data_IF_387175315674
#
_entry.id   IF_387175315674
#
_cell.length_a   1.000
_cell.length_b   1.000
_cell.length_c   1.000
_cell.angle_alpha   90.00
_cell.angle_beta   90.00
_cell.angle_gamma   90.00
#
_symmetry.space_group_name_H-M   'P 1'
#
loop_
_entity.id
_entity.type
_entity.pdbx_description
1 polymer ?
#
# COMPACT_ATOMS: atom_id res chain seq x y z
N UNK A 1 -18.49 22.87 5.61
CA UNK A 1 -16.91 22.76 5.50
C UNK A 1 -16.78 23.99 6.12
N UNK A 2 -17.12 25.44 5.99
CA UNK A 2 -17.08 26.72 6.64
C UNK A 2 -17.14 27.01 8.19
N UNK A 3 -18.60 26.24 8.95
CA UNK A 3 -18.78 26.27 10.14
C UNK A 3 -17.15 24.98 10.66
N UNK A 4 -16.49 24.03 9.65
CA UNK A 4 -15.81 22.99 10.26
C UNK A 4 -14.78 23.97 10.51
N UNK A 5 -14.44 24.33 9.49
CA UNK A 5 -13.28 25.40 9.43
C UNK A 5 -12.84 26.13 11.06
N UNK A 6 -13.98 26.70 11.08
CA UNK A 6 -14.16 27.68 11.99
C UNK A 6 -14.14 27.05 13.73
N UNK A 7 -15.03 26.38 13.70
CA UNK A 7 -14.58 25.02 14.73
C UNK A 7 -13.09 24.90 15.49
N UNK A 8 -13.27 25.63 16.76
CA UNK A 8 -11.73 25.06 17.65
C UNK A 8 -11.11 24.10 17.00
N UNK A 9 -10.48 23.43 18.20
CA UNK A 9 -9.82 22.33 18.11
C UNK A 9 -10.05 21.18 17.17
N UNK A 10 -9.47 20.56 16.38
CA UNK A 10 -10.08 19.28 15.16
C UNK A 10 -8.34 18.83 14.99
N UNK A 11 -9.04 17.40 14.73
CA UNK A 11 -7.94 16.68 14.68
C UNK A 11 -6.82 16.99 13.41
N UNK A 12 -5.31 16.90 13.01
CA UNK A 12 -5.00 16.76 11.30
C UNK A 12 -5.67 16.59 10.68
N UNK A 13 -6.09 14.70 10.89
CA UNK A 13 -6.55 14.04 9.80
C UNK A 13 -7.86 14.37 9.37
N UNK A 14 -8.60 14.87 10.12
CA UNK A 14 -9.99 15.81 9.96
C UNK A 14 -9.61 16.92 9.39
N UNK A 15 -8.64 18.38 9.27
CA UNK A 15 -8.52 18.86 8.62
C UNK A 15 -7.58 18.93 7.07
N UNK A 16 -7.27 17.63 7.40
CA UNK A 16 -6.44 17.38 5.91
C UNK A 16 -7.69 16.68 5.07
N UNK A 17 -8.90 16.47 5.66
CA UNK A 17 -10.21 15.67 5.01
C UNK A 17 -10.72 16.67 5.12
N UNK A 18 -10.82 18.03 5.41
CA UNK A 18 -11.56 19.64 5.00
C UNK A 18 -10.38 19.96 4.14
N UNK A 19 -9.61 20.07 4.27
CA UNK A 19 -8.88 20.42 2.66
C UNK A 19 -9.30 19.86 1.46
N UNK A 20 -9.00 18.37 1.58
CA UNK A 20 -9.81 17.55 0.00
C UNK A 20 -10.87 18.25 -0.17
N UNK A 21 -12.01 17.98 0.78
CA UNK A 21 -13.31 18.96 0.33
C UNK A 21 -13.16 20.05 -0.24
N UNK A 22 -12.59 21.28 0.31
CA UNK A 22 -12.75 22.81 -0.56
C UNK A 22 -11.53 22.86 -1.76
N UNK A 23 -10.82 21.72 -2.12
CA UNK A 23 -10.44 21.74 -3.28
C UNK A 23 -11.86 20.55 -4.24
N UNK A 24 -12.18 20.27 -3.75
CA UNK A 24 -12.87 19.39 -4.60
C UNK A 24 -14.09 20.57 -4.99
N UNK A 25 -14.51 21.31 -4.25
CA UNK A 25 -15.71 22.23 -4.32
C UNK A 25 -15.05 23.61 -5.15
N UNK A 26 -13.72 23.29 -5.29
CA UNK A 26 -13.21 24.50 -6.38
C UNK A 26 -12.74 25.87 -5.58
N UNK A 27 -12.46 25.38 -4.11
CA UNK A 27 -11.62 26.35 -3.49
C UNK A 27 -10.29 25.89 -3.09
N UNK A 28 -9.57 25.84 -4.08
CA UNK A 28 -8.23 25.28 -3.67
C UNK A 28 -7.01 26.00 -2.80
N UNK A 29 -7.29 27.32 -2.52
CA UNK A 29 -6.83 28.08 -1.89
C UNK A 29 -6.95 27.89 0.16
N UNK A 30 -8.21 28.23 0.03
CA UNK A 30 -9.21 27.84 0.86
C UNK A 30 -8.63 26.14 1.61
N UNK A 31 -8.42 25.34 0.52
CA UNK A 31 -7.83 23.58 0.68
C UNK A 31 -6.13 23.88 1.13
N UNK A 32 -5.06 24.89 0.78
CA UNK A 32 -3.58 25.29 1.05
C UNK A 32 -3.86 25.61 2.12
N UNK A 33 -4.51 26.98 2.70
CA UNK A 33 -4.60 27.66 3.64
C UNK A 33 -4.70 26.35 5.07
N UNK A 34 -5.24 25.35 5.06
CA UNK A 34 -6.02 24.52 6.14
C UNK A 34 -4.59 23.54 6.38
N UNK A 35 -3.74 23.48 5.41
CA UNK A 35 -3.00 22.32 5.41
C UNK A 35 -1.42 22.74 5.72
N UNK A 36 -1.11 24.05 5.45
CA UNK A 36 0.04 24.62 5.26
C UNK A 36 1.16 24.59 6.85
N UNK A 37 0.31 24.51 7.60
CA UNK A 37 0.68 24.27 9.01
C UNK A 37 1.04 22.99 9.29
N UNK A 38 0.17 21.78 8.50
CA UNK A 38 -0.04 20.69 8.99
C UNK A 38 1.59 19.95 8.62
N UNK A 39 1.74 18.46 9.56
CA UNK A 39 2.78 17.62 9.11
C UNK A 39 1.82 16.51 8.63
N UNK A 40 2.79 15.80 7.59
CA UNK A 40 2.15 14.40 7.13
C UNK A 40 2.09 13.71 7.80
N UNK A 41 3.46 13.66 8.93
CA UNK A 41 3.96 12.75 9.78
C UNK A 41 2.45 12.44 10.40
N UNK A 42 2.48 10.98 10.61
CA UNK A 42 0.96 10.58 11.72
C UNK A 42 1.81 9.64 12.84
N UNK A 43 1.47 9.70 13.81
CA UNK A 43 1.99 9.18 14.78
C UNK A 43 1.58 7.25 14.79
N UNK A 44 2.06 6.09 15.15
CA UNK A 44 1.74 4.97 14.86
C UNK A 44 0.59 4.61 15.58
N UNK A 45 -0.73 4.06 15.14
CA UNK A 45 -2.09 3.82 15.96
C UNK A 45 -2.89 2.83 15.11
N UNK A 46 -3.77 1.70 15.63
CA UNK A 46 -4.91 1.51 14.99
C UNK A 46 -6.10 1.59 15.98
N UNK A 47 -6.68 1.81 15.49
CA UNK A 47 -8.20 2.16 16.06
C UNK A 47 -8.81 0.67 15.57
N UNK A 48 -9.54 -0.27 17.19
CA UNK A 48 -10.08 -1.49 16.71
C UNK A 48 -11.52 -1.06 16.72
N UNK A 49 -12.14 0.12 16.95
CA UNK A 49 -13.52 0.30 16.62
C UNK A 49 -14.05 1.75 16.28
N UNK A 50 -14.92 2.42 16.26
CA UNK A 50 -15.07 3.43 15.44
C UNK A 50 -15.05 3.97 14.15
N UNK A 51 -14.06 4.74 14.05
CA UNK A 51 -13.48 4.56 12.14
C UNK A 51 -12.87 3.65 11.64
N UNK A 52 -12.53 2.45 12.59
CA UNK A 52 -11.36 1.84 11.83
C UNK A 52 -10.07 2.40 11.59
N UNK A 53 -9.84 3.18 11.77
CA UNK A 53 -8.58 4.49 11.93
C UNK A 53 -6.81 3.47 11.62
N UNK A 54 -6.22 3.85 11.18
CA UNK A 54 -4.75 3.63 11.23
C UNK A 54 -4.08 4.56 10.31
N UNK A 55 -2.65 5.05 11.45
CA UNK A 55 -1.69 5.70 10.77
C UNK A 55 -1.54 5.88 9.32
N UNK A 56 -1.48 4.31 8.40
CA UNK A 56 -1.21 3.73 7.58
C UNK A 56 -2.48 4.32 6.39
N UNK A 57 -3.72 4.69 7.27
CA UNK A 57 -4.80 4.95 6.21
C UNK A 57 -4.91 6.26 6.15
N UNK A 58 -4.93 7.35 7.27
CA UNK A 58 -4.54 8.53 7.25
C UNK A 58 -3.02 8.87 6.48
N UNK A 59 -2.61 8.30 6.34
CA UNK A 59 -1.42 8.69 5.59
C UNK A 59 -1.92 8.49 4.02
N UNK A 60 -2.50 7.37 3.05
CA UNK A 60 -3.34 7.54 2.45
C UNK A 60 -4.28 8.50 2.26
N UNK A 61 -4.53 8.68 3.08
CA UNK A 61 -6.11 10.24 2.77
C UNK A 61 -4.90 11.56 2.73
N UNK A 62 -3.95 11.54 3.27
CA UNK A 62 -3.03 12.87 2.94
C UNK A 62 -2.72 12.51 1.71
N UNK A 63 -2.20 11.90 1.03
CA UNK A 63 -1.38 11.16 0.00
C UNK A 63 -2.63 12.02 -0.80
N UNK A 64 -3.51 11.48 -0.73
CA UNK A 64 -4.91 12.09 -2.01
C UNK A 64 -4.94 13.69 -1.82
N UNK A 65 -5.30 14.12 -0.74
CA UNK A 65 -5.12 15.44 -0.79
C UNK A 65 -4.28 16.10 -1.30
N UNK A 66 -3.02 15.92 -0.90
CA UNK A 66 -1.42 16.79 -1.74
C UNK A 66 -1.70 16.06 -3.53
N UNK A 67 -2.39 15.42 -3.96
CA UNK A 67 -2.40 15.20 -4.96
C UNK A 67 -3.34 15.97 -5.75
N UNK A 68 -4.74 16.20 -4.93
CA UNK A 68 -5.44 17.53 -5.23
C UNK A 68 -5.09 18.78 -5.29
N UNK A 69 -4.17 19.12 -4.25
CA UNK A 69 -3.28 20.89 -4.02
C UNK A 69 -2.52 20.40 -4.98
N UNK A 70 -1.86 20.17 -5.70
CA UNK A 70 -1.37 20.11 -6.81
C UNK A 70 0.38 19.45 -6.22
N UNK A 71 0.61 19.26 -5.06
CA UNK A 71 2.15 19.26 -4.30
C UNK A 71 2.69 17.71 -4.46
N UNK A 72 3.01 17.61 -5.94
CA UNK A 72 4.00 16.52 -6.49
C UNK A 72 4.65 15.79 -5.66
N UNK A 73 5.82 16.73 -5.21
CA UNK A 73 7.52 16.19 -4.74
C UNK A 73 6.67 15.64 -3.08
N UNK A 74 5.90 16.21 -2.27
CA UNK A 74 5.13 15.82 -1.22
C UNK A 74 4.54 14.72 -1.14
N UNK A 75 4.15 14.79 -2.03
CA UNK A 75 2.74 13.55 -2.42
C UNK A 75 4.04 12.06 -2.92
N UNK A 76 4.84 12.35 -3.88
CA UNK A 76 5.87 11.21 -4.01
C UNK A 76 6.33 10.58 -2.64
N UNK A 77 6.82 11.88 -1.90
CA UNK A 77 7.72 11.03 -0.52
C UNK A 77 6.68 10.51 0.52
N UNK A 78 5.17 10.82 0.55
CA UNK A 78 4.65 10.04 1.05
C UNK A 78 4.27 9.16 0.37
N UNK A 79 3.96 8.95 -0.86
CA UNK A 79 3.36 7.27 -1.60
C UNK A 79 4.89 6.64 -1.16
N UNK A 80 6.08 6.36 -1.17
CA UNK A 80 7.31 5.86 -0.94
C UNK A 80 7.27 5.33 0.74
N UNK A 81 6.58 6.07 1.16
CA UNK A 81 6.34 5.82 2.83
C UNK A 81 5.42 4.95 3.08
N UNK A 82 4.38 5.07 2.10
CA UNK A 82 3.02 4.28 1.97
C UNK A 82 3.28 3.01 1.81
N UNK A 83 4.32 3.02 0.38
CA UNK A 83 4.73 1.50 -0.22
C UNK A 83 5.76 0.68 0.73
N UNK A 84 6.38 1.22 1.56
CA UNK A 84 7.28 1.19 2.35
C UNK A 84 6.81 0.34 3.70
N UNK A 85 5.91 1.01 4.23
CA UNK A 85 5.06 0.32 5.14
C UNK A 85 4.02 -0.66 4.66
N UNK A 86 3.19 -0.55 3.25
CA UNK A 86 3.10 -1.44 3.08
C UNK A 86 3.54 -3.47 3.21
N UNK A 87 4.72 -2.82 2.62
CA UNK A 87 5.67 -4.12 2.17
C UNK A 87 6.43 -4.68 3.65
N UNK A 88 6.31 -3.68 4.51
CA UNK A 88 6.35 -4.86 6.18
C UNK A 88 5.49 -4.90 6.98
N UNK A 89 4.58 -4.22 6.71
CA UNK A 89 3.36 -4.80 7.30
C UNK A 89 2.70 -6.32 6.86
N UNK A 90 2.32 -7.37 7.83
CA UNK A 90 2.10 -8.74 7.25
C UNK A 90 0.93 -8.92 7.08
N UNK A 91 -0.14 -7.98 7.54
CA UNK A 91 -1.70 -7.51 7.80
C UNK A 91 -2.76 -5.92 7.43
N UNK A 92 -3.21 -6.24 6.36
CA UNK A 92 -3.66 -5.21 6.09
C UNK A 92 -5.10 -4.83 6.54
N UNK A 93 -6.14 -4.39 7.05
CA UNK A 93 -7.62 -3.82 7.02
C UNK A 93 -8.13 -3.68 5.78
N UNK A 94 -9.00 -3.70 5.18
CA UNK A 94 -9.76 -3.48 3.88
C UNK A 94 -9.62 -2.29 3.77
N UNK A 95 -10.18 -1.35 4.80
CA UNK A 95 -10.10 -0.01 4.66
C UNK A 95 -8.87 0.68 4.51
N UNK A 96 -7.71 0.01 5.26
CA UNK A 96 -6.40 0.41 4.70
C UNK A 96 -5.76 -0.02 3.58
N UNK A 97 -6.06 -0.86 3.26
CA UNK A 97 -5.60 -1.46 1.78
C UNK A 97 -6.28 -0.53 0.68
N UNK A 98 -7.87 -0.78 0.78
CA UNK A 98 -8.35 0.16 -0.15
C UNK A 98 -7.84 1.78 -0.50
N UNK A 99 -7.59 2.67 1.05
CA UNK A 99 -7.16 3.97 0.97
C UNK A 99 -5.50 3.76 0.45
N UNK A 100 -4.73 2.76 0.64
CA UNK A 100 -3.51 2.60 0.00
C UNK A 100 -3.32 2.70 -1.35
N UNK A 101 -4.16 1.94 -2.09
CA UNK A 101 -4.38 1.98 -3.37
C UNK A 101 -4.84 2.92 -4.21
N UNK A 102 -6.02 3.11 -3.46
CA UNK A 102 -6.79 4.15 -4.06
C UNK A 102 -5.95 5.32 -4.34
N UNK A 103 -5.22 5.88 -3.13
CA UNK A 103 -4.40 7.21 -3.07
C UNK A 103 -2.77 6.91 -4.39
N UNK A 104 -2.56 5.97 -4.67
CA UNK A 104 -1.78 5.53 -5.17
C UNK A 104 -1.78 5.29 -7.12
N UNK A 105 -3.13 4.76 -7.09
CA UNK A 105 -3.89 5.04 -8.33
C UNK A 105 -4.14 6.61 -8.37
N UNK A 106 -4.58 7.32 -7.60
CA UNK A 106 -4.72 8.60 -8.13
C UNK A 106 -3.38 9.15 -8.56
N UNK A 107 -2.50 9.26 -7.67
CA UNK A 107 -1.08 9.54 -7.87
C UNK A 107 -0.19 9.38 -9.34
N UNK A 108 -0.47 8.15 -9.59
CA UNK A 108 -0.13 7.41 -10.67
C UNK A 108 -1.34 7.82 -11.96
N UNK A 109 -2.47 8.49 -11.90
CA UNK A 109 -3.24 8.98 -12.85
C UNK A 109 -2.69 10.40 -12.89
N UNK A 110 -2.18 10.96 -12.07
CA UNK A 110 -2.04 12.41 -12.51
C UNK A 110 -1.11 12.49 -12.34
N UNK A 111 0.28 12.15 -12.13
CA UNK A 111 1.77 12.14 -12.68
C UNK A 111 2.57 11.33 -13.26
N UNK A 112 1.64 9.87 -13.52
CA UNK A 112 2.73 9.11 -14.28
C UNK A 112 1.90 8.77 -15.67
N UNK A 113 0.77 9.41 -16.15
CA UNK A 113 -0.37 9.46 -16.96
C UNK A 113 0.52 10.31 -17.94
N UNK A 114 1.69 10.08 -18.86
CA UNK A 114 1.98 10.92 -19.85
C UNK A 114 2.96 10.55 -20.62
N UNK A 115 3.42 10.90 -22.01
CA UNK A 115 4.24 10.71 -22.88
C UNK A 115 5.48 9.66 -22.07
N UNK A 116 5.54 9.52 -20.92
CA UNK A 116 6.71 9.12 -20.33
C UNK A 116 7.12 7.70 -20.86
N UNK A 117 8.17 7.54 -21.56
CA UNK A 117 8.44 5.86 -21.88
C UNK A 117 8.82 5.37 -21.01
N UNK A 118 8.86 4.21 -20.98
CA UNK A 118 9.88 2.98 -19.96
C UNK A 118 10.93 2.50 -21.26
N UNK A 119 12.53 2.44 -20.94
CA UNK A 119 12.93 2.03 -21.97
C UNK A 119 14.06 1.19 -20.53
N UNK A 120 14.49 0.21 -20.81
CA UNK A 120 15.21 -1.03 -20.42
C UNK A 120 15.89 -2.13 -20.95
N UNK A 121 17.36 -2.41 -20.50
CA UNK A 121 17.95 -3.75 -20.78
C UNK A 121 17.30 -4.85 -19.54
N UNK A 122 16.57 -5.65 -19.59
CA UNK A 122 16.55 -6.85 -18.46
C UNK A 122 17.12 -8.08 -18.80
N UNK A 123 17.57 -8.81 -17.83
CA UNK A 123 18.39 -9.92 -18.65
C UNK A 123 18.09 -10.81 -17.04
N UNK A 124 17.50 -12.18 -17.53
CA UNK A 124 16.52 -13.07 -16.61
C UNK A 124 17.16 -14.47 -16.47
N UNK A 125 17.79 -14.62 -15.69
CA UNK A 125 18.27 -16.35 -16.03
C UNK A 125 19.20 -16.18 -17.23
N UNK A 126 19.80 -15.43 -17.66
CA UNK A 126 20.71 -15.55 -18.67
C UNK A 126 19.52 -14.95 -20.26
N UNK A 127 18.60 -15.11 -20.41
CA UNK A 127 17.29 -14.40 -21.34
C UNK A 127 17.65 -12.79 -21.18
N UNK A 128 17.81 -12.30 -22.46
CA UNK A 128 18.24 -11.17 -22.43
C UNK A 128 17.10 -10.41 -23.58
N UNK A 129 16.39 -9.60 -22.51
CA UNK A 129 15.29 -8.64 -23.30
C UNK A 129 15.37 -7.02 -22.71
N UNK A 130 15.20 -6.36 -24.28
CA UNK A 130 15.49 -5.17 -24.42
C UNK A 130 14.45 -4.13 -24.62
N UNK A 131 13.37 -3.51 -24.50
CA UNK A 131 12.42 -3.07 -24.27
C UNK A 131 11.73 -1.40 -24.43
N UNK A 132 11.51 -0.90 -24.92
CA UNK A 132 10.74 0.45 -25.14
C UNK A 132 9.12 0.42 -24.81
N UNK A 133 8.69 0.79 -24.34
CA UNK A 133 7.05 1.01 -23.83
C UNK A 133 6.39 2.34 -23.14
N UNK A 134 4.91 2.45 -23.50
CA UNK A 134 4.45 3.48 -23.15
C UNK A 134 3.46 3.02 -21.93
N UNK A 135 3.23 1.63 -21.74
CA UNK A 135 2.69 1.07 -20.78
C UNK A 135 3.54 1.46 -19.43
N UNK A 136 3.21 2.01 -18.64
CA UNK A 136 3.64 1.75 -17.06
C UNK A 136 4.08 0.94 -16.14
N UNK A 137 3.45 -0.32 -16.56
CA UNK A 137 3.19 -1.92 -15.90
C UNK A 137 4.04 -2.74 -16.93
N UNK A 138 4.68 -3.41 -17.05
CA UNK A 138 5.20 -4.75 -17.93
C UNK A 138 5.10 -5.75 -16.35
N UNK A 139 4.98 -7.18 -17.24
CA UNK A 139 4.84 -8.24 -16.33
C UNK A 139 5.19 -9.46 -17.53
N UNK A 140 6.48 -9.92 -16.92
CA UNK A 140 7.22 -11.15 -17.50
C UNK A 140 7.16 -12.07 -17.05
N UNK A 141 6.46 -13.29 -17.92
CA UNK A 141 6.65 -14.94 -16.64
C UNK A 141 7.91 -15.34 -16.86
N UNK A 142 8.55 -15.35 -15.15
CA UNK A 142 9.77 -16.03 -15.23
C UNK A 142 9.61 -17.78 -14.95
N UNK A 143 10.58 -18.33 -16.00
CA UNK A 143 10.94 -19.95 -15.40
C UNK A 143 11.35 -20.01 -14.64
N UNK A 144 11.20 -21.06 -13.05
CA UNK A 144 12.65 -21.40 -12.69
C UNK A 144 13.37 -22.04 -12.72
N UNK A 145 14.67 -22.01 -12.82
CA UNK A 145 15.65 -22.53 -12.91
C UNK A 145 15.41 -24.24 -11.75
N UNK A 146 16.52 -24.84 -12.09
CA UNK A 146 16.26 -26.21 -11.65
C UNK A 146 16.60 -25.94 -9.79
N UNK A 147 17.43 -25.07 -9.43
CA UNK A 147 17.25 -24.53 -8.07
C UNK A 147 16.49 -23.71 -7.46
N UNK A 148 15.45 -23.51 -8.26
CA UNK A 148 14.68 -22.10 -7.58
C UNK A 148 15.44 -20.89 -7.47
N UNK A 149 16.26 -20.55 -8.37
CA UNK A 149 17.02 -19.53 -7.87
C UNK A 149 16.65 -18.63 -9.26
N UNK A 150 16.22 -17.26 -9.00
CA UNK A 150 16.10 -16.02 -10.09
C UNK A 150 17.06 -15.16 -10.11
N UNK A 151 18.02 -15.14 -11.35
CA UNK A 151 18.83 -14.12 -11.37
C UNK A 151 18.67 -12.89 -11.97
N UNK A 152 18.11 -11.54 -11.49
CA UNK A 152 17.63 -10.72 -12.70
C UNK A 152 18.62 -9.60 -12.41
N UNK A 153 19.03 -9.59 -13.71
CA UNK A 153 19.92 -8.02 -13.91
C UNK A 153 19.27 -7.06 -14.93
N UNK A 154 19.17 -5.57 -14.13
CA UNK A 154 17.99 -4.67 -14.63
C UNK A 154 18.65 -3.01 -14.98
N UNK A 155 18.95 -2.69 -16.06
CA UNK A 155 19.27 -1.60 -16.14
C UNK A 155 18.40 -0.73 -17.06
N UNK A 156 18.15 0.41 -16.41
CA UNK A 156 17.11 1.33 -16.41
C UNK A 156 18.22 2.42 -17.49
N UNK A 157 17.44 2.63 -19.01
CA UNK A 157 18.07 3.29 -20.19
C UNK A 157 16.94 4.49 -20.49
N UNK A 158 15.71 4.58 -19.70
CA UNK A 158 14.89 6.11 -19.80
C UNK A 158 14.81 6.81 -18.92
N UNK A 159 14.74 8.13 -19.30
CA UNK A 159 15.09 9.19 -18.50
C UNK A 159 13.80 9.18 -17.32
N UNK A 160 13.31 8.13 -16.98
CA UNK A 160 11.90 8.10 -15.73
C UNK A 160 12.78 7.12 -14.52
N UNK A 161 12.68 6.84 -13.65
CA UNK A 161 12.87 5.87 -12.53
C UNK A 161 11.92 4.47 -13.29
N UNK A 162 12.55 3.64 -12.88
CA UNK A 162 11.64 2.43 -13.64
C UNK A 162 12.48 1.07 -11.63
N UNK A 163 11.10 0.42 -11.48
CA UNK A 163 11.21 -0.24 -10.37
C UNK A 163 10.98 -1.60 -10.94
N UNK A 164 12.11 -2.86 -10.21
CA UNK A 164 11.55 -4.20 -10.56
C UNK A 164 11.06 -4.64 -9.47
N UNK A 165 9.90 -5.46 -9.23
CA UNK A 165 9.55 -6.50 -8.52
C UNK A 165 9.60 -7.85 -9.40
N UNK A 166 10.36 -8.67 -8.67
CA UNK A 166 9.82 -10.21 -8.81
C UNK A 166 8.82 -10.45 -7.80
N UNK A 167 8.43 -11.38 -8.31
CA UNK A 167 6.56 -12.21 -7.68
C UNK A 167 6.78 -13.66 -7.73
N UNK A 168 6.65 -14.30 -7.07
CA UNK A 168 6.97 -15.63 -6.75
C UNK A 168 5.35 -16.38 -5.62
N UNK A 169 4.79 -17.20 -6.81
CA UNK A 169 3.46 -17.73 -5.71
C UNK A 169 3.91 -19.51 -6.07
N UNK A 170 3.87 -20.32 -4.70
CA UNK A 170 3.92 -21.58 -4.82
C UNK A 170 3.21 -22.10 -3.10
N UNK A 171 3.09 -23.53 -3.09
CA UNK A 171 2.11 -23.87 -2.26
C UNK A 171 3.81 -24.65 -1.42
N UNK A 172 4.23 -24.30 -0.31
CA UNK A 172 4.99 -24.67 0.22
C UNK A 172 4.81 -26.12 0.64
N UNK A 173 6.10 -26.84 0.33
CA UNK A 173 6.06 -28.72 0.78
C UNK A 173 6.23 -29.23 2.17
N UNK A 174 5.13 -29.82 2.16
CA UNK A 174 5.36 -30.45 3.27
C UNK A 174 3.79 -29.75 4.29
N UNK A 175 3.58 -30.07 5.49
CA UNK A 175 2.40 -29.74 6.58
C UNK A 175 3.12 -28.67 7.30
N UNK A 176 2.94 -27.67 7.26
CA UNK A 176 3.41 -26.61 7.89
C UNK A 176 2.39 -26.80 9.91
N UNK A 177 3.43 -27.57 9.96
CA UNK A 177 3.51 -27.68 11.81
C UNK A 177 3.82 -26.61 12.86
N UNK A 178 4.15 -25.70 12.14
CA UNK A 178 4.98 -24.43 13.12
C UNK A 178 3.49 -23.96 13.37
N UNK A 179 3.15 -23.97 14.82
CA UNK A 179 2.53 -22.89 15.63
C UNK A 179 2.50 -21.33 15.30
N UNK A 180 2.48 -20.27 14.54
CA UNK A 180 2.97 -19.08 14.84
C UNK A 180 1.61 -18.70 15.47
N UNK A 181 2.04 -17.40 16.27
CA UNK A 181 0.74 -17.18 17.40
C UNK A 181 1.67 -15.38 17.25
N UNK A 182 0.42 -14.67 16.74
CA UNK A 182 0.48 -12.97 17.02
C UNK A 182 -0.94 -12.57 17.58
N UNK A 183 -0.97 -11.81 18.79
CA UNK A 183 -1.84 -11.25 19.40
C UNK A 183 -3.32 -12.09 19.57
N UNK A 184 -3.59 -13.36 18.84
CA UNK A 184 -5.08 -14.09 19.17
C UNK A 184 -4.69 -15.47 18.99
N UNK A 185 -4.94 -15.80 19.95
CA UNK A 185 -4.88 -17.36 20.32
C UNK A 185 -6.22 -18.66 20.35
N UNK A 186 -6.06 -19.29 18.61
CA UNK A 186 -7.43 -20.28 18.87
C UNK A 186 -6.91 -21.12 18.68
N UNK A 187 -7.63 -22.28 19.20
CA UNK A 187 -7.34 -23.47 19.93
C UNK A 187 -9.10 -24.37 19.46
N UNK A 188 -8.58 -25.58 18.13
CA UNK A 188 -10.17 -26.17 17.88
C UNK A 188 -9.65 -27.26 18.16
N UNK A 189 -10.69 -27.83 18.93
CA UNK A 189 -11.27 -29.23 19.35
C UNK A 189 -12.56 -29.83 18.50
N UNK A 190 -12.43 -31.27 17.63
CA UNK A 190 -12.72 -32.04 17.45
C UNK A 190 -13.60 -33.13 18.29
N UNK A 191 -14.85 -33.23 18.27
CA UNK A 191 -15.52 -33.30 19.36
C UNK A 191 -16.51 -34.84 18.41
N UNK A 192 -16.93 -35.69 18.68
CA UNK A 192 -17.82 -36.89 18.25
C UNK A 192 -19.00 -36.48 18.71
N UNK A 193 -20.43 -37.22 18.06
CA UNK A 193 -21.68 -36.53 19.13
C UNK A 193 -21.80 -36.69 20.50
N UNK A 194 -21.01 -38.05 20.71
CA UNK A 194 -21.02 -38.65 22.19
C UNK A 194 -20.05 -37.68 22.99
N UNK A 195 -19.42 -36.76 22.61
CA UNK A 195 -18.74 -35.29 23.10
C UNK A 195 -17.41 -35.97 23.42
N UNK A 196 -17.23 -37.43 22.85
CA UNK A 196 -15.81 -37.87 23.18
C UNK A 196 -14.71 -37.16 22.21
N UNK A 197 -13.52 -36.60 22.57
CA UNK A 197 -12.22 -35.86 21.91
C UNK A 197 -11.90 -36.93 21.08
N UNK A 198 -12.40 -36.41 19.51
CA UNK A 198 -11.81 -37.68 18.66
C UNK A 198 -10.56 -37.17 18.22
N UNK A 199 -10.42 -35.85 17.94
CA UNK A 199 -8.81 -35.62 17.88
C UNK A 199 -8.47 -33.75 17.79
N UNK A 200 -7.28 -33.15 18.74
CA UNK A 200 -7.59 -32.03 19.13
C UNK A 200 -6.73 -31.31 18.30
N UNK A 201 -6.69 -30.56 17.54
CA UNK A 201 -5.89 -29.73 16.20
C UNK A 201 -6.06 -28.29 16.74
N UNK A 202 -4.80 -27.85 17.31
CA UNK A 202 -5.06 -26.19 17.02
C UNK A 202 -4.73 -25.13 15.96
N UNK A 203 -5.61 -24.86 15.28
CA UNK A 203 -5.57 -23.88 14.94
C UNK A 203 -5.50 -22.54 14.82
N UNK A 204 -4.52 -21.66 14.23
CA UNK A 204 -4.74 -20.36 14.63
C UNK A 204 -5.11 -19.67 12.89
N UNK A 205 -6.06 -18.87 13.02
CA UNK A 205 -6.84 -17.75 12.00
C UNK A 205 -5.78 -16.83 11.59
N UNK A 206 -5.37 -16.62 10.11
CA UNK A 206 -3.79 -15.77 10.06
C UNK A 206 -4.71 -14.22 9.92
#
# INVERSE_FOLDING_TARGET
>A
MNRLREKGEKSAETAWRLAAAYVLAGQPEAGRQLVNTLTTTINDYQEMGGTFGSALRDKAMILETLVLLNEKEKAFRLLQTISDEMNHRGWLSTQTAAWCLSSAAYYAREYASGDAEIRFEMTVNGEKTELRSKNPILTFPVKLNAEGIVNVDYNNQGETSSYVRVLARGIPVGVDSSSASQNLLMQVKYLDTNHGTQCMLRYRLC
#
